data_IF_729656848144
#
_entry.id   IF_729656848144
#
_cell.length_a   1.000
_cell.length_b   1.000
_cell.length_c   1.000
_cell.angle_alpha   90.00
_cell.angle_beta   90.00
_cell.angle_gamma   90.00
#
_symmetry.space_group_name_H-M   'P 1'
#
loop_
_entity.id
_entity.type
_entity.pdbx_description
1 polymer ?
#
# COMPACT_ATOMS: atom_id res chain seq x y z
N UNK A 1 -5.29 -13.69 -38.48
CA UNK A 1 -4.62 -12.58 -38.39
C UNK A 1 -5.17 -12.18 -37.26
N UNK A 2 -4.51 -12.25 -36.18
CA UNK A 2 -4.66 -11.68 -34.72
C UNK A 2 -4.83 -10.43 -34.60
N UNK A 3 -4.79 -9.23 -34.30
CA UNK A 3 -4.27 -8.00 -34.19
C UNK A 3 -2.96 -7.55 -33.28
N UNK A 4 -2.10 -7.43 -32.86
CA UNK A 4 -1.31 -7.58 -31.92
C UNK A 4 -1.46 -6.20 -31.08
N UNK A 5 -2.18 -5.99 -30.64
CA UNK A 5 -2.63 -5.11 -29.51
C UNK A 5 -1.91 -5.19 -28.50
N UNK A 6 -1.45 -3.96 -28.23
CA UNK A 6 -0.50 -4.10 -26.83
C UNK A 6 -1.71 -3.04 -26.37
N UNK A 7 -1.79 -3.62 -24.93
CA UNK A 7 -2.40 -3.21 -23.87
C UNK A 7 -1.30 -2.21 -22.04
N UNK A 8 -2.28 -1.60 -21.77
CA UNK A 8 -0.76 -1.16 -19.99
C UNK A 8 -1.00 -2.47 -19.35
N UNK A 9 -0.09 -2.74 -19.02
CA UNK A 9 0.28 -3.81 -17.82
C UNK A 9 0.97 -4.96 -18.77
N UNK A 10 0.76 -4.60 -20.06
CA UNK A 10 1.62 -5.96 -20.69
C UNK A 10 2.96 -5.86 -20.91
N UNK A 11 3.67 -7.23 -20.76
CA UNK A 11 5.47 -6.99 -20.59
C UNK A 11 5.47 -7.41 -22.22
N UNK A 12 6.52 -6.82 -22.78
CA UNK A 12 7.01 -6.83 -23.86
C UNK A 12 8.47 -6.50 -24.01
N UNK A 13 9.04 -7.30 -25.39
CA UNK A 13 10.19 -7.17 -25.92
C UNK A 13 10.61 -5.67 -26.35
N UNK A 14 11.37 -4.81 -26.07
CA UNK A 14 11.99 -3.75 -27.20
C UNK A 14 13.34 -3.74 -27.38
N UNK A 15 13.48 -2.96 -28.52
CA UNK A 15 14.71 -3.34 -29.56
C UNK A 15 15.58 -1.75 -28.96
N UNK A 16 16.25 -1.98 -28.74
CA UNK A 16 17.39 -1.08 -28.46
C UNK A 16 18.58 -0.42 -29.81
N UNK A 17 19.08 -1.92 -30.45
CA UNK A 17 19.95 -1.75 -31.44
C UNK A 17 19.68 -3.27 -31.92
N UNK A 18 20.24 -3.01 -33.19
CA UNK A 18 20.26 -4.34 -34.09
C UNK A 18 20.94 -5.75 -33.36
N UNK A 19 22.55 -5.15 -32.80
CA UNK A 19 23.19 -6.07 -32.38
C UNK A 19 23.04 -6.57 -30.80
N UNK A 20 22.08 -6.12 -30.17
CA UNK A 20 22.09 -6.39 -28.53
C UNK A 20 20.25 -7.11 -28.49
N UNK A 21 20.37 -8.17 -27.67
CA UNK A 21 19.34 -8.66 -27.08
C UNK A 21 18.41 -7.80 -26.68
N UNK A 22 17.01 -7.85 -27.00
CA UNK A 22 15.61 -7.61 -27.10
C UNK A 22 15.08 -7.45 -25.33
N UNK A 23 15.24 -5.87 -25.12
CA UNK A 23 15.13 -5.63 -23.53
C UNK A 23 13.90 -5.70 -23.21
N UNK A 24 13.32 -5.82 -21.87
CA UNK A 24 11.90 -6.09 -21.09
C UNK A 24 11.65 -4.97 -20.58
N UNK A 25 10.33 -4.96 -21.04
CA UNK A 25 9.90 -3.84 -20.24
C UNK A 25 8.07 -3.89 -19.94
N UNK A 26 7.41 -3.37 -19.16
CA UNK A 26 6.30 -3.27 -19.14
C UNK A 26 5.58 -2.20 -19.15
N UNK A 27 4.59 -1.99 -19.78
CA UNK A 27 3.77 -0.71 -20.11
C UNK A 27 3.06 -0.11 -19.18
N UNK A 28 3.30 0.49 -18.91
CA UNK A 28 2.94 1.73 -17.95
C UNK A 28 1.20 2.68 -18.41
N UNK A 29 1.75 2.99 -19.89
CA UNK A 29 1.10 4.19 -20.48
C UNK A 29 1.20 3.95 -21.54
N UNK A 30 -0.06 4.44 -22.70
CA UNK A 30 0.40 4.10 -23.85
C UNK A 30 -0.23 5.66 -24.40
N UNK A 31 0.84 6.64 -25.29
CA UNK A 31 0.38 8.00 -25.26
C UNK A 31 0.27 8.06 -26.98
N UNK A 32 -1.21 8.71 -27.49
CA UNK A 32 -1.32 8.77 -28.86
C UNK A 32 -1.13 10.71 -28.98
N UNK A 33 -0.04 10.95 -30.05
CA UNK A 33 -0.26 11.90 -29.96
C UNK A 33 -1.42 12.92 -30.77
N UNK A 34 -1.11 14.15 -31.07
CA UNK A 34 -1.92 14.65 -32.40
C UNK A 34 -1.32 14.34 -33.61
N UNK A 35 -0.43 14.10 -34.03
CA UNK A 35 0.24 13.47 -35.62
C UNK A 35 0.21 12.19 -35.75
N UNK A 36 -0.53 11.68 -34.83
CA UNK A 36 -1.08 9.83 -34.61
C UNK A 36 -0.03 8.81 -34.46
N UNK A 37 1.44 9.64 -34.06
CA UNK A 37 2.47 8.57 -33.31
C UNK A 37 2.26 8.35 -31.81
N UNK A 38 2.38 7.32 -31.68
CA UNK A 38 2.06 6.21 -30.00
C UNK A 38 3.62 6.14 -29.46
N UNK A 39 3.54 7.09 -28.56
CA UNK A 39 4.44 6.67 -27.22
C UNK A 39 3.78 5.42 -26.24
N UNK A 40 5.01 4.47 -25.74
CA UNK A 40 4.67 4.04 -24.58
C UNK A 40 5.94 4.40 -23.87
N UNK A 41 5.22 4.93 -22.38
CA UNK A 41 5.68 4.85 -21.08
C UNK A 41 5.67 3.29 -20.76
N UNK A 42 7.24 3.46 -19.95
CA UNK A 42 7.46 1.72 -19.83
C UNK A 42 8.41 1.97 -18.58
N UNK A 43 7.89 0.57 -17.94
CA UNK A 43 9.04 0.49 -16.77
C UNK A 43 10.41 -0.84 -17.40
N UNK A 44 11.37 -0.47 -17.06
CA UNK A 44 12.48 -0.75 -17.30
C UNK A 44 12.99 -2.43 -16.45
N UNK A 45 12.81 -3.75 -16.84
CA UNK A 45 13.66 -4.38 -16.36
C UNK A 45 14.94 -4.95 -16.97
N UNK A 46 16.04 -5.10 -16.32
CA UNK A 46 17.17 -5.22 -16.12
C UNK A 46 17.62 -6.57 -16.28
N UNK A 47 18.46 -6.94 -17.10
CA UNK A 47 19.44 -8.84 -17.02
C UNK A 47 20.45 -8.54 -15.92
N UNK A 48 20.94 -9.89 -15.16
CA UNK A 48 22.28 -10.11 -14.98
C UNK A 48 23.39 -9.70 -15.50
N UNK A 49 23.49 -9.61 -16.61
CA UNK A 49 24.51 -8.59 -17.26
C UNK A 49 24.47 -7.23 -17.16
N UNK A 50 23.30 -6.70 -17.02
CA UNK A 50 22.82 -5.06 -17.01
C UNK A 50 23.82 -4.62 -15.93
N UNK A 51 23.85 -5.59 -14.40
CA UNK A 51 24.10 -5.26 -13.18
C UNK A 51 25.39 -5.56 -12.99
N UNK A 52 25.60 -4.59 -11.76
CA UNK A 52 27.27 -4.95 -11.56
C UNK A 52 27.78 -6.43 -10.73
N UNK A 53 28.85 -6.86 -11.39
CA UNK A 53 28.97 -7.94 -10.51
C UNK A 53 28.82 -8.39 -8.84
N UNK A 54 28.63 -7.58 -7.58
CA UNK A 54 28.83 -7.37 -6.44
C UNK A 54 27.08 -7.13 -5.99
N UNK A 55 26.27 -6.73 -7.24
CA UNK A 55 24.83 -7.32 -6.82
C UNK A 55 24.32 -8.43 -6.86
N UNK A 56 24.93 -9.13 -8.31
CA UNK A 56 24.71 -10.69 -9.27
C UNK A 56 24.92 -11.68 -7.62
N UNK A 57 26.45 -11.04 -6.75
CA UNK A 57 26.47 -12.46 -5.92
C UNK A 57 25.31 -12.11 -4.85
N UNK A 58 25.24 -10.55 -4.49
CA UNK A 58 23.59 -10.44 -3.62
C UNK A 58 22.48 -10.88 -4.19
N UNK A 59 22.10 -11.08 -5.17
CA UNK A 59 20.72 -11.63 -6.15
C UNK A 59 21.11 -13.01 -5.27
N UNK A 60 22.15 -13.89 -5.62
CA UNK A 60 22.46 -15.15 -6.02
C UNK A 60 22.24 -15.51 -4.03
N UNK A 61 22.51 -14.65 -3.05
CA UNK A 61 22.84 -14.84 -1.79
C UNK A 61 20.82 -14.81 -1.59
N UNK A 62 20.63 -14.55 -1.89
CA UNK A 62 19.23 -14.24 -1.59
C UNK A 62 17.98 -15.03 -2.63
N UNK A 63 18.96 -15.98 -3.41
CA UNK A 63 18.35 -16.90 -4.38
C UNK A 63 18.30 -17.89 -3.26
N UNK A 64 19.10 -18.16 -2.82
CA UNK A 64 19.53 -19.67 -1.72
C UNK A 64 18.93 -19.32 -0.65
N UNK A 65 18.93 -18.01 -0.37
CA UNK A 65 18.10 -17.98 1.34
C UNK A 65 16.58 -18.70 0.53
N UNK A 66 15.99 -18.12 -0.46
CA UNK A 66 14.28 -18.54 -0.82
C UNK A 66 14.79 -19.86 -0.99
N UNK A 67 15.25 -20.29 -1.78
CA UNK A 67 15.62 -21.89 -2.21
C UNK A 67 15.41 -22.63 -0.70
N UNK A 68 16.26 -22.39 0.21
CA UNK A 68 15.87 -22.85 2.06
C UNK A 68 14.77 -22.64 2.39
N UNK A 69 14.15 -21.57 2.03
CA UNK A 69 12.76 -21.45 2.47
C UNK A 69 11.78 -22.18 1.89
N UNK A 70 11.71 -22.37 0.63
CA UNK A 70 10.48 -23.01 -0.45
C UNK A 70 10.28 -24.29 0.30
N UNK A 71 11.31 -25.24 1.05
CA UNK A 71 10.86 -26.59 1.58
C UNK A 71 10.28 -27.36 0.13
N UNK A 72 10.97 -26.81 -0.46
CA UNK A 72 10.09 -27.36 -1.92
C UNK A 72 11.24 -28.35 -2.52
N UNK A 73 11.65 -29.92 -2.25
CA UNK A 73 12.27 -31.10 -2.83
C UNK A 73 12.34 -31.06 -4.64
N UNK A 74 11.74 -30.57 -5.25
CA UNK A 74 11.75 -30.79 -6.64
C UNK A 74 12.72 -29.60 -7.04
N UNK A 75 13.45 -28.54 -6.65
CA UNK A 75 14.37 -27.49 -6.95
C UNK A 75 15.71 -27.88 -6.89
N UNK A 76 16.14 -29.06 -5.81
CA UNK A 76 17.64 -29.50 -5.17
C UNK A 76 17.79 -30.47 -6.28
N UNK A 77 16.95 -31.25 -7.20
CA UNK A 77 17.50 -32.20 -8.20
C UNK A 77 16.94 -31.52 -9.51
N UNK A 78 17.19 -30.53 -9.73
CA UNK A 78 17.41 -29.87 -11.34
C UNK A 78 19.07 -29.91 -11.71
N UNK A 79 18.96 -30.76 -13.09
CA UNK A 79 19.95 -30.32 -13.59
C UNK A 79 21.07 -28.91 -13.36
N UNK A 80 22.82 -28.77 -13.55
CA UNK A 80 23.54 -28.04 -13.54
C UNK A 80 22.90 -26.53 -14.68
N UNK A 81 22.46 -27.19 -16.15
CA UNK A 81 22.39 -26.52 -16.75
C UNK A 81 20.47 -26.03 -17.00
N UNK A 82 19.87 -26.81 -16.27
CA UNK A 82 18.24 -25.90 -16.11
C UNK A 82 18.73 -24.69 -15.38
N UNK A 83 19.64 -25.26 -13.90
CA UNK A 83 20.05 -24.05 -13.01
C UNK A 83 20.43 -22.97 -13.66
N UNK A 84 21.54 -22.97 -14.46
CA UNK A 84 21.94 -22.40 -15.30
C UNK A 84 21.07 -21.35 -16.12
N UNK A 85 19.76 -21.83 -17.00
CA UNK A 85 18.65 -21.77 -18.00
C UNK A 85 17.74 -20.58 -16.98
N UNK A 86 17.58 -20.98 -15.70
CA UNK A 86 16.44 -20.12 -14.95
C UNK A 86 17.37 -19.08 -14.92
N UNK A 87 18.66 -19.16 -14.15
CA UNK A 87 19.29 -17.77 -14.08
C UNK A 87 19.54 -16.88 -14.61
N UNK A 88 18.95 -17.19 -16.26
CA UNK A 88 19.11 -16.05 -17.38
C UNK A 88 17.50 -15.85 -17.70
N UNK A 89 16.22 -16.41 -16.77
CA UNK A 89 15.27 -16.17 -17.10
C UNK A 89 14.95 -14.58 -15.93
N UNK A 90 15.84 -14.82 -15.04
CA UNK A 90 15.30 -14.04 -13.78
C UNK A 90 15.79 -12.40 -14.39
N UNK A 91 15.06 -11.56 -13.84
CA UNK A 91 15.19 -10.10 -14.45
C UNK A 91 14.41 -9.52 -13.33
N UNK A 92 14.87 -7.90 -13.04
CA UNK A 92 15.37 -7.38 -11.87
C UNK A 92 14.12 -6.13 -12.54
N UNK A 93 13.40 -5.93 -11.58
CA UNK A 93 12.67 -4.61 -12.05
C UNK A 93 12.77 -3.32 -11.43
N UNK A 94 12.63 -2.27 -12.24
CA UNK A 94 13.69 -1.00 -11.72
C UNK A 94 12.59 -0.37 -11.92
N UNK A 95 12.32 0.46 -11.03
CA UNK A 95 10.92 1.80 -10.70
C UNK A 95 11.73 2.76 -11.83
N UNK A 96 12.81 2.83 -12.61
CA UNK A 96 13.09 4.14 -14.05
C UNK A 96 11.71 3.73 -14.95
N UNK A 97 11.39 5.10 -15.24
CA UNK A 97 10.21 4.98 -16.25
C UNK A 97 10.82 5.80 -17.41
N UNK A 98 10.87 4.94 -18.46
CA UNK A 98 11.30 5.89 -19.94
C UNK A 98 10.18 5.65 -21.01
N UNK A 99 10.15 6.58 -21.36
CA UNK A 99 8.71 7.19 -22.95
C UNK A 99 9.64 6.67 -24.33
N UNK A 100 9.02 5.82 -24.73
CA UNK A 100 9.89 5.29 -26.27
C UNK A 100 8.97 5.26 -27.50
N UNK A 101 9.23 5.59 -28.27
CA UNK A 101 8.34 5.27 -29.66
C UNK A 101 7.35 3.29 -29.38
N UNK A 102 6.04 3.64 -29.83
CA UNK A 102 5.28 1.89 -29.69
C UNK A 102 6.34 1.09 -31.09
N UNK A 103 7.12 1.84 -31.88
CA UNK A 103 7.80 1.33 -32.93
C UNK A 103 8.28 0.37 -32.38
N UNK A 104 9.53 0.59 -31.40
CA UNK A 104 10.02 -0.27 -30.97
C UNK A 104 9.82 -1.63 -30.30
N UNK A 105 8.54 -1.77 -30.31
CA UNK A 105 8.07 -2.99 -29.35
C UNK A 105 7.96 -3.75 -30.79
N UNK A 106 8.86 -5.66 -30.57
CA UNK A 106 8.82 -6.89 -31.25
C UNK A 106 8.61 -7.77 -31.09
N UNK A 107 7.74 -7.81 -29.97
CA UNK A 107 7.11 -8.89 -29.25
C UNK A 107 6.06 -8.45 -27.51
N UNK A 108 5.67 -9.63 -27.35
CA UNK A 108 4.90 -9.93 -26.10
C UNK A 108 5.62 -10.78 -25.12
N UNK A 109 6.07 -10.98 -24.04
CA UNK A 109 6.63 -12.02 -23.42
C UNK A 109 5.30 -11.84 -22.07
N UNK A 110 6.11 -12.71 -21.34
CA UNK A 110 5.74 -13.20 -19.70
C UNK A 110 6.31 -13.29 -18.82
N UNK A 111 5.96 -12.12 -17.79
CA UNK A 111 7.33 -11.59 -16.27
C UNK A 111 6.42 -11.76 -15.35
N UNK A 112 6.70 -12.74 -14.36
CA UNK A 112 5.92 -12.78 -13.29
C UNK A 112 6.62 -12.61 -12.07
N UNK A 113 5.75 -12.09 -11.19
CA UNK A 113 7.06 -11.73 -9.78
C UNK A 113 6.74 -13.44 -9.10
N UNK A 114 8.14 -13.74 -8.45
CA UNK A 114 8.10 -15.28 -8.24
C UNK A 114 7.47 -15.39 -6.83
N UNK A 115 6.63 -16.33 -6.90
CA UNK A 115 5.75 -16.46 -5.69
C UNK A 115 6.35 -17.89 -5.22
N UNK A 116 5.82 -18.20 -3.76
CA UNK A 116 6.39 -19.20 -3.11
C UNK A 116 5.98 -20.13 -3.45
N UNK A 117 4.60 -20.29 -4.13
CA UNK A 117 4.01 -21.35 -4.64
C UNK A 117 4.55 -21.74 -6.04
N UNK A 118 5.13 -21.06 -6.74
CA UNK A 118 5.03 -21.28 -7.79
C UNK A 118 5.89 -22.25 -8.60
N UNK A 119 5.86 -23.61 -9.75
CA UNK A 119 6.97 -24.01 -9.67
C UNK A 119 7.74 -23.26 -10.78
N UNK A 120 9.38 -23.28 -10.33
CA UNK A 120 10.76 -23.05 -11.30
C UNK A 120 10.21 -24.03 -12.52
N UNK A 121 9.83 -24.52 -12.70
CA UNK A 121 9.88 -25.51 -13.80
C UNK A 121 9.36 -25.23 -14.98
N UNK A 122 8.32 -24.47 -14.65
CA UNK A 122 6.60 -23.80 -15.51
C UNK A 122 7.79 -22.45 -16.36
N UNK A 123 9.07 -21.90 -15.95
CA UNK A 123 9.66 -20.89 -16.96
C UNK A 123 10.34 -21.24 -17.96
N UNK A 124 11.21 -22.64 -17.71
CA UNK A 124 11.91 -23.63 -18.92
C UNK A 124 10.99 -24.23 -20.11
N UNK A 125 9.71 -24.30 -19.62
CA UNK A 125 8.96 -24.65 -20.77
C UNK A 125 8.29 -23.76 -21.41
N UNK A 126 8.30 -22.50 -21.14
CA UNK A 126 8.16 -21.67 -21.99
C UNK A 126 9.06 -20.30 -22.61
N UNK A 127 9.92 -20.27 -23.98
CA UNK A 127 10.78 -19.45 -24.33
C UNK A 127 10.55 -17.90 -23.66
N UNK A 128 9.47 -17.16 -23.89
CA UNK A 128 8.91 -16.29 -23.77
C UNK A 128 8.42 -15.93 -21.83
N UNK A 129 8.74 -16.51 -21.36
CA UNK A 129 8.64 -16.67 -19.94
C UNK A 129 9.94 -16.41 -18.94
N UNK A 130 9.82 -14.98 -18.07
CA UNK A 130 10.86 -14.75 -17.47
C UNK A 130 9.92 -14.26 -15.74
N UNK A 131 11.02 -14.28 -15.11
CA UNK A 131 10.43 -14.31 -13.27
C UNK A 131 11.34 -12.66 -12.88
N UNK A 132 10.75 -12.11 -11.73
CA UNK A 132 11.48 -11.40 -10.95
C UNK A 132 11.42 -11.30 -9.31
N UNK A 133 12.07 -11.31 -8.70
CA UNK A 133 12.09 -11.34 -7.37
C UNK A 133 12.58 -10.24 -6.65
N UNK A 134 13.65 -9.28 -7.25
CA UNK A 134 14.03 -8.30 -6.63
C UNK A 134 13.90 -7.11 -7.14
N UNK A 135 14.13 -5.77 -7.14
CA UNK A 135 13.52 -4.57 -7.28
C UNK A 135 15.53 -3.84 -7.08
N UNK A 136 15.33 -3.98 -8.57
CA UNK A 136 16.83 -3.19 -8.83
C UNK A 136 16.09 -1.41 -9.18
N UNK A 137 17.63 -0.36 -8.29
CA UNK A 137 17.59 1.14 -8.38
C UNK A 137 18.73 1.14 -8.79
N UNK A 138 18.85 1.93 -9.93
CA UNK A 138 19.65 2.43 -11.00
C UNK A 138 20.57 3.06 -10.36
N UNK A 139 19.90 4.00 -9.95
CA UNK A 139 20.70 5.89 -9.30
C UNK A 139 21.68 5.69 -8.30
N UNK A 140 20.85 4.25 -7.23
CA UNK A 140 21.34 3.95 -6.07
C UNK A 140 22.23 3.04 -6.29
N UNK A 141 22.34 1.76 -6.88
CA UNK A 141 22.67 0.58 -7.56
C UNK A 141 22.52 -0.72 -6.26
N UNK A 142 21.24 -0.62 -5.67
CA UNK A 142 20.78 -1.22 -4.79
C UNK A 142 19.81 -2.47 -5.37
N UNK A 143 20.20 -3.73 -4.40
CA UNK A 143 18.86 -4.58 -5.12
C UNK A 143 18.02 -4.52 -3.66
N UNK A 144 16.76 -4.38 -3.97
CA UNK A 144 15.61 -4.76 -2.82
C UNK A 144 14.89 -5.94 -2.74
N UNK A 145 14.01 -6.76 -2.16
CA UNK A 145 13.34 -7.53 -1.87
C UNK A 145 11.90 -6.61 -2.78
N UNK A 146 11.03 -7.51 -3.50
CA UNK A 146 9.94 -6.77 -3.73
C UNK A 146 8.61 -6.91 -2.76
N UNK A 147 8.74 -7.98 -2.22
CA UNK A 147 8.27 -8.33 -1.14
C UNK A 147 8.10 -8.33 -0.12
N UNK A 148 7.43 -7.51 1.21
CA UNK A 148 7.62 -6.84 2.38
C UNK A 148 7.80 -8.64 3.08
N UNK A 149 9.36 -8.09 3.98
CA UNK A 149 9.15 -9.66 4.77
C UNK A 149 8.72 -9.81 6.37
N UNK A 150 8.01 -10.65 6.69
CA UNK A 150 7.56 -10.72 7.90
C UNK A 150 8.58 -11.45 8.76
N UNK A 151 8.92 -10.72 9.66
CA UNK A 151 10.07 -10.74 10.54
C UNK A 151 10.25 -11.63 11.64
N UNK A 152 10.55 -13.13 11.95
CA UNK A 152 10.05 -13.76 13.46
C UNK A 152 10.89 -13.62 14.18
N UNK A 153 10.99 -14.01 15.53
CA UNK A 153 11.95 -14.05 16.27
C UNK A 153 11.70 -13.29 17.70
N UNK A 154 12.45 -13.14 18.58
CA UNK A 154 12.14 -12.67 20.12
C UNK A 154 12.69 -11.18 19.42
N UNK A 155 13.22 -10.09 18.94
CA UNK A 155 13.34 -9.26 18.30
C UNK A 155 12.93 -8.38 17.76
N UNK A 156 11.32 -8.86 17.33
CA UNK A 156 10.54 -8.40 16.63
C UNK A 156 8.71 -8.95 16.99
N UNK A 157 9.00 -10.38 17.97
CA UNK A 157 7.97 -10.67 18.64
C UNK A 157 7.25 -9.71 19.68
N UNK A 158 6.26 -10.00 20.50
CA UNK A 158 6.00 -8.97 21.61
C UNK A 158 5.78 -10.46 22.22
N UNK A 159 6.25 -10.25 24.02
CA UNK A 159 6.44 -11.20 24.60
C UNK A 159 5.02 -11.39 25.39
N UNK A 160 4.47 -12.47 25.17
CA UNK A 160 2.82 -12.76 25.27
C UNK A 160 2.38 -12.51 27.11
N UNK A 161 1.71 -11.90 27.26
CA UNK A 161 1.21 -11.75 28.76
C UNK A 161 0.59 -13.16 28.91
N UNK A 162 0.84 -13.73 30.20
CA UNK A 162 0.27 -14.75 30.96
C UNK A 162 -0.84 -14.82 31.42
N UNK A 163 -1.79 -16.24 31.10
CA UNK A 163 -3.34 -15.38 31.71
C UNK A 163 -3.36 -15.23 32.93
N UNK A 164 -3.99 -14.58 33.54
CA UNK A 164 -4.08 -14.68 35.04
C UNK A 164 -4.89 -15.97 35.53
N UNK A 165 -4.46 -16.30 36.80
CA UNK A 165 -5.00 -17.37 37.18
C UNK A 165 -6.56 -17.42 38.05
N UNK A 166 -6.84 -17.97 38.12
CA UNK A 166 -8.59 -17.95 38.54
C UNK A 166 -9.01 -17.16 39.96
N UNK A 167 -9.36 -15.78 40.42
CA UNK A 167 -9.04 -15.49 41.56
C UNK A 167 -8.33 -14.18 41.20
N UNK A 168 -7.19 -14.06 40.31
CA UNK A 168 -6.35 -13.12 40.14
C UNK A 168 -6.83 -11.72 39.64
N UNK A 169 -6.33 -10.50 40.31
CA UNK A 169 -7.10 -9.54 39.27
C UNK A 169 -5.59 -8.91 39.04
N UNK A 170 -5.75 -8.23 37.75
CA UNK A 170 -5.34 -7.62 37.04
C UNK A 170 -4.25 -6.14 37.17
N UNK A 171 -5.02 -5.61 38.50
CA UNK A 171 -4.39 -4.53 39.59
C UNK A 171 -4.37 -3.14 38.87
N UNK A 172 -5.19 -3.21 37.52
CA UNK A 172 -5.01 -1.97 37.05
C UNK A 172 -6.42 -0.81 37.29
N UNK A 173 -5.89 -0.12 38.20
CA UNK A 173 -6.82 1.28 38.63
C UNK A 173 -7.79 2.01 37.23
N UNK A 174 -9.06 1.61 36.66
CA UNK A 174 -9.37 2.35 35.69
C UNK A 174 -9.75 3.60 35.78
N UNK A 175 -10.14 4.01 36.80
CA UNK A 175 -9.65 5.91 37.46
C UNK A 175 -8.54 6.81 36.54
N UNK A 176 -7.70 5.74 36.45
CA UNK A 176 -6.65 6.53 35.69
C UNK A 176 -6.67 6.25 34.73
N UNK A 177 -6.82 5.34 34.05
CA UNK A 177 -6.82 4.52 32.68
C UNK A 177 -8.08 5.41 31.53
N UNK A 178 -9.21 5.90 32.13
CA UNK A 178 -10.15 6.18 31.51
C UNK A 178 -11.03 7.02 32.60
N UNK A 179 -12.20 7.98 31.67
CA UNK A 179 -13.41 8.48 32.25
C UNK A 179 -14.39 8.88 31.37
N UNK A 180 -15.45 8.43 32.43
CA UNK A 180 -16.73 8.07 30.98
C UNK A 180 -17.04 9.58 30.89
N UNK A 181 -17.35 9.92 29.84
CA UNK A 181 -17.81 11.10 29.21
C UNK A 181 -19.11 10.85 28.84
N UNK A 182 -19.75 9.84 28.57
CA UNK A 182 -21.56 9.47 28.17
C UNK A 182 -21.70 8.47 28.82
N UNK A 183 -22.62 8.16 28.94
CA UNK A 183 -23.80 6.69 29.43
C UNK A 183 -24.73 6.57 28.55
N UNK A 184 -24.84 5.66 27.44
CA UNK A 184 -25.83 4.84 26.78
C UNK A 184 -27.23 4.32 27.33
N UNK A 185 -27.16 4.31 28.71
CA UNK A 185 -28.09 3.41 29.31
C UNK A 185 -29.15 4.53 29.79
N UNK A 186 -28.92 6.06 29.59
CA UNK A 186 -29.28 7.17 30.18
C UNK A 186 -30.89 7.05 29.86
N UNK A 187 -31.55 7.44 30.86
CA UNK A 187 -33.04 7.45 31.34
C UNK A 187 -33.93 8.14 30.33
N UNK A 188 -33.14 8.94 29.66
CA UNK A 188 -33.69 10.51 28.60
C UNK A 188 -33.96 9.58 27.14
N UNK A 189 -34.78 9.87 26.59
CA UNK A 189 -35.18 9.55 25.31
C UNK A 189 -34.89 10.25 24.05
N UNK A 190 -34.49 9.82 23.28
CA UNK A 190 -33.94 9.98 22.02
C UNK A 190 -34.54 11.78 21.64
N UNK A 191 -35.63 11.34 21.75
CA UNK A 191 -36.54 13.16 21.45
C UNK A 191 -36.31 14.08 22.66
N UNK A 192 -35.78 13.90 23.89
CA UNK A 192 -35.56 14.83 24.40
C UNK A 192 -33.83 15.30 24.61
N UNK A 193 -32.91 14.26 24.08
CA UNK A 193 -31.60 15.02 23.87
C UNK A 193 -31.65 15.40 22.29
N UNK A 194 -32.22 15.19 21.69
CA UNK A 194 -32.66 16.47 20.33
C UNK A 194 -32.91 17.56 20.60
N UNK A 195 -34.02 17.61 21.51
CA UNK A 195 -34.49 18.71 22.28
C UNK A 195 -33.20 19.42 22.87
N UNK A 196 -32.54 18.88 23.62
CA UNK A 196 -31.31 19.12 24.61
C UNK A 196 -30.59 20.16 23.62
N UNK A 197 -29.88 19.49 22.50
CA UNK A 197 -28.89 19.99 21.37
C UNK A 197 -29.97 21.05 20.68
N UNK A 198 -31.14 21.14 20.61
CA UNK A 198 -31.91 22.52 20.07
C UNK A 198 -31.98 23.52 20.87
N UNK A 199 -31.85 23.36 22.12
CA UNK A 199 -31.68 24.77 23.34
C UNK A 199 -30.19 24.89 23.11
N UNK A 200 -29.47 24.30 23.28
CA UNK A 200 -27.83 24.33 23.62
C UNK A 200 -27.38 25.04 22.07
N UNK A 201 -27.92 24.82 21.03
CA UNK A 201 -27.49 25.60 19.58
C UNK A 201 -28.17 26.83 19.88
N UNK A 202 -29.71 26.87 19.79
CA UNK A 202 -29.89 28.29 20.33
C UNK A 202 -29.27 29.32 21.37
N UNK A 203 -29.05 28.50 22.59
CA UNK A 203 -27.91 29.35 23.67
C UNK A 203 -26.77 29.37 22.62
N UNK A 204 -26.22 29.03 21.94
CA UNK A 204 -24.87 29.30 21.23
C UNK A 204 -25.24 30.14 20.22
N UNK A 205 -25.90 30.66 19.62
CA UNK A 205 -26.28 31.54 18.95
C UNK A 205 -26.47 32.74 19.31
N UNK A 206 -27.48 32.93 20.07
CA UNK A 206 -28.05 33.92 20.93
C UNK A 206 -26.46 34.42 21.92
N UNK A 207 -25.96 33.52 22.42
CA UNK A 207 -24.38 34.25 23.07
C UNK A 207 -24.18 35.09 22.69
N UNK A 208 -23.26 34.67 21.17
CA UNK A 208 -23.02 35.69 20.04
C UNK A 208 -23.38 36.47 19.19
N UNK A 209 -24.86 36.85 19.19
CA UNK A 209 -25.38 38.08 18.81
C UNK A 209 -25.58 39.02 20.38
N UNK A 210 -25.16 38.56 21.63
CA UNK A 210 -24.77 39.45 22.45
C UNK A 210 -23.15 40.37 22.45
N UNK A 211 -21.83 39.11 21.69
CA UNK A 211 -20.50 39.21 21.71
C UNK A 211 -20.61 40.17 21.22
N UNK A 212 -19.60 41.67 20.96
CA UNK A 212 -19.79 42.42 19.46
C UNK A 212 -18.46 42.03 18.97
N UNK A 213 -17.69 41.07 19.68
CA UNK A 213 -16.60 40.54 19.02
C UNK A 213 -16.74 39.40 17.82
N UNK A 214 -18.07 38.71 17.88
CA UNK A 214 -18.43 37.52 17.50
C UNK A 214 -19.48 38.05 16.74
N UNK A 215 -19.95 39.12 16.30
CA UNK A 215 -20.93 40.20 15.66
C UNK A 215 -20.33 40.37 14.57
N UNK A 216 -19.09 41.02 14.59
CA UNK A 216 -18.11 41.56 13.67
C UNK A 216 -17.56 40.35 13.02
N UNK A 217 -17.29 38.88 13.01
CA UNK A 217 -17.06 37.73 12.35
C UNK A 217 -18.33 37.07 12.13
N UNK A 218 -19.53 36.77 12.40
CA UNK A 218 -20.98 36.48 12.12
C UNK A 218 -21.22 37.78 12.09
N UNK A 219 -22.09 38.27 10.81
CA UNK A 219 -22.92 39.75 10.98
C UNK A 219 -24.19 38.88 10.48
N UNK A 220 -24.08 38.02 10.17
CA UNK A 220 -25.66 37.75 10.03
C UNK A 220 -26.27 36.59 10.58
N UNK A 221 -27.27 36.30 10.90
CA UNK A 221 -28.07 35.58 11.82
C UNK A 221 -27.90 34.27 11.97
N UNK A 222 -27.88 33.59 10.27
CA UNK A 222 -27.56 32.27 9.78
C UNK A 222 -26.49 31.87 9.50
N UNK A 223 -25.25 32.55 10.22
CA UNK A 223 -23.90 32.31 9.88
C UNK A 223 -23.80 32.09 11.53
N UNK A 224 -24.39 32.66 12.39
CA UNK A 224 -24.24 32.40 13.66
C UNK A 224 -25.23 31.23 13.99
N UNK A 225 -26.16 31.12 13.73
CA UNK A 225 -26.96 29.80 13.59
C UNK A 225 -26.03 28.88 13.23
N UNK A 226 -25.37 28.77 12.20
CA UNK A 226 -24.43 27.50 11.41
C UNK A 226 -23.67 27.49 12.19
N UNK A 227 -22.90 28.50 12.89
CA UNK A 227 -21.77 28.50 13.63
C UNK A 227 -22.08 28.11 15.36
N UNK A 228 -23.24 28.24 15.76
CA UNK A 228 -23.67 27.62 16.59
C UNK A 228 -24.39 25.80 16.62
N UNK A 229 -24.10 25.53 15.32
CA UNK A 229 -24.55 24.37 14.94
C UNK A 229 -23.55 23.61 14.86
N UNK A 230 -22.34 23.49 14.79
CA UNK A 230 -20.88 23.10 14.70
C UNK A 230 -20.66 22.23 15.94
N UNK A 231 -20.03 20.44 15.39
CA UNK A 231 -19.85 19.55 16.41
C UNK A 231 -19.09 19.63 17.94
N UNK A 232 -18.40 21.13 17.68
CA UNK A 232 -17.96 21.65 18.89
C UNK A 232 -18.91 21.91 20.25
N UNK A 233 -20.08 22.59 19.73
CA UNK A 233 -21.02 22.87 20.44
C UNK A 233 -22.05 22.22 20.87
N UNK A 234 -22.26 20.75 19.87
CA UNK A 234 -23.21 19.52 20.29
C UNK A 234 -22.40 18.32 21.21
N UNK A 235 -20.97 18.55 21.01
CA UNK A 235 -19.85 17.73 22.00
C UNK A 235 -20.00 18.13 23.32
N UNK A 236 -19.90 19.80 23.33
CA UNK A 236 -20.17 20.47 24.90
C UNK A 236 -21.83 20.73 25.46
N UNK A 237 -22.25 20.11 24.56
CA UNK A 237 -24.48 20.06 24.97
C UNK A 237 -24.17 18.57 25.65
N UNK A 238 -23.58 17.52 25.08
CA UNK A 238 -23.27 15.96 25.22
C UNK A 238 -22.33 15.63 26.71
N UNK A 239 -21.48 16.39 26.58
CA UNK A 239 -20.92 16.56 27.99
C UNK A 239 -21.52 17.14 29.22
N UNK A 240 -22.32 18.55 28.95
CA UNK A 240 -23.21 18.80 30.31
C UNK A 240 -24.18 17.96 30.59
N UNK A 241 -24.83 17.82 29.35
CA UNK A 241 -25.55 16.73 29.85
C UNK A 241 -25.23 15.83 31.13
N UNK A 242 -24.32 14.76 30.15
CA UNK A 242 -23.23 13.73 31.24
C UNK A 242 -23.11 13.98 32.76
N UNK A 243 -22.38 15.56 33.03
CA UNK A 243 -22.16 16.25 34.33
C UNK A 243 -22.73 16.88 35.40
N UNK A 244 -24.20 16.76 34.53
CA UNK A 244 -25.33 17.07 35.16
C UNK A 244 -26.30 15.79 36.11
N UNK A 245 -25.82 14.40 35.39
CA UNK A 245 -26.30 13.35 35.91
C UNK A 245 -27.66 13.18 35.23
N UNK A 246 -27.70 13.09 33.87
CA UNK A 246 -28.34 13.18 32.41
C UNK A 246 -30.01 13.63 32.81
N UNK A 247 -29.91 14.75 33.75
CA UNK A 247 -31.26 15.43 34.06
C UNK A 247 -31.40 16.79 33.51
N UNK A 248 -32.46 16.50 32.87
CA UNK A 248 -32.88 17.82 31.83
C UNK A 248 -33.64 19.18 32.81
#
# INVERSE_FOLDING_TARGET
>A
MAANMYRVGDYVYFENSSSNPLLIRRIEELNKTANGNVEAKVVCFYRRRDISSTLIALADKHAREMEEEMENPEILDLPEKQKHQLRHRELFLSRQLESLPATHIRGKCCVTLLNETEALKSYLEREDAFFYSLVYDPQQKTLLADKGEIRVGNKYQADITDLLAEGEEDGRDLSKLEEKIWDPSSLLTEKQIDQFLVVARSVGTFARALDCSSSVRQPSLHMSAAAASRDITLFHAMDTLHKNGLVL
#
